data_IF_451396384113
#
_entry.id   IF_451396384113
#
_cell.length_a   1.000
_cell.length_b   1.000
_cell.length_c   1.000
_cell.angle_alpha   90.00
_cell.angle_beta   90.00
_cell.angle_gamma   90.00
#
_symmetry.space_group_name_H-M   'P 1'
#
loop_
_entity.id
_entity.type
_entity.pdbx_description
1 polymer ?
#
# COMPACT_ATOMS: atom_id res chain seq x y z
N UNK A 1 70.65 -30.45 -37.29
CA UNK A 1 70.25 -29.01 -37.72
C UNK A 1 69.21 -29.91 -38.92
N UNK A 2 67.66 -29.63 -38.46
CA UNK A 2 66.60 -30.07 -39.14
C UNK A 2 66.39 -28.75 -40.04
N UNK A 3 66.28 -28.95 -41.64
CA UNK A 3 66.16 -27.40 -41.92
C UNK A 3 64.73 -27.73 -41.80
N UNK A 4 63.98 -26.59 -41.33
CA UNK A 4 62.71 -26.41 -41.66
C UNK A 4 61.83 -25.99 -43.13
N UNK A 5 61.16 -27.05 -43.14
CA UNK A 5 60.85 -26.83 -44.43
C UNK A 5 59.55 -25.84 -44.59
N UNK A 6 59.56 -24.81 -44.69
CA UNK A 6 58.81 -23.05 -44.60
C UNK A 6 58.02 -23.27 -45.81
N UNK A 7 57.55 -23.83 -46.02
CA UNK A 7 56.00 -23.71 -47.26
C UNK A 7 55.19 -22.80 -47.07
N UNK A 8 55.54 -22.00 -48.11
CA UNK A 8 54.73 -20.38 -47.97
C UNK A 8 53.83 -20.67 -48.33
N UNK A 9 52.77 -19.81 -47.34
CA UNK A 9 51.02 -19.69 -47.46
C UNK A 9 50.71 -19.35 -49.48
N UNK A 10 49.91 -20.51 -49.92
CA UNK A 10 49.26 -19.80 -50.86
C UNK A 10 48.10 -19.12 -50.51
N UNK A 11 47.85 -18.15 -51.83
CA UNK A 11 47.03 -17.26 -51.84
C UNK A 11 45.86 -17.51 -51.52
N UNK A 12 45.41 -18.54 -51.90
CA UNK A 12 44.24 -19.57 -51.63
C UNK A 12 43.99 -19.96 -50.19
N UNK A 13 44.64 -20.11 -49.31
CA UNK A 13 44.43 -20.74 -48.20
C UNK A 13 44.32 -19.36 -47.04
N UNK A 14 45.14 -18.18 -47.41
CA UNK A 14 44.68 -16.64 -46.78
C UNK A 14 43.52 -16.40 -46.77
N UNK A 15 42.94 -16.24 -48.62
CA UNK A 15 41.23 -16.12 -48.49
C UNK A 15 40.30 -16.85 -48.23
N UNK A 16 40.50 -18.39 -47.89
CA UNK A 16 39.77 -19.15 -47.23
C UNK A 16 39.79 -18.93 -45.74
N UNK A 17 40.86 -18.32 -45.49
CA UNK A 17 41.47 -18.08 -43.62
C UNK A 17 40.62 -16.85 -43.56
N UNK A 18 40.59 -15.81 -44.40
CA UNK A 18 39.99 -14.38 -43.96
C UNK A 18 38.19 -14.93 -44.39
N UNK A 19 37.65 -16.07 -45.02
CA UNK A 19 36.42 -16.10 -45.33
C UNK A 19 35.80 -16.87 -44.19
N UNK A 20 36.34 -17.69 -43.70
CA UNK A 20 35.91 -18.32 -42.25
C UNK A 20 36.31 -17.39 -41.45
N UNK A 21 36.96 -16.57 -40.60
CA UNK A 21 37.43 -15.37 -39.91
C UNK A 21 36.24 -14.59 -40.13
N UNK A 22 35.76 -13.91 -41.06
CA UNK A 22 34.77 -12.91 -41.31
C UNK A 22 33.12 -13.64 -41.00
N UNK A 23 32.37 -15.11 -41.28
CA UNK A 23 31.77 -16.02 -41.10
C UNK A 23 31.72 -16.09 -39.36
N UNK A 24 32.57 -16.43 -38.70
CA UNK A 24 33.05 -16.40 -37.20
C UNK A 24 32.91 -15.38 -35.97
N UNK A 25 33.27 -14.22 -37.15
CA UNK A 25 32.84 -12.77 -36.40
C UNK A 25 31.93 -12.38 -36.52
N UNK A 26 31.35 -12.44 -37.18
CA UNK A 26 30.11 -12.16 -37.57
C UNK A 26 28.87 -12.82 -36.62
N UNK A 27 29.08 -14.25 -36.60
CA UNK A 27 28.17 -15.15 -35.59
C UNK A 27 28.62 -14.91 -34.29
N UNK A 28 29.72 -14.22 -33.77
CA UNK A 28 29.73 -14.35 -32.35
C UNK A 28 29.25 -12.62 -32.14
N UNK A 29 29.29 -12.03 -33.16
CA UNK A 29 28.77 -10.12 -32.92
C UNK A 29 26.95 -10.83 -32.82
N UNK A 30 26.37 -11.10 -33.77
CA UNK A 30 25.00 -11.70 -33.49
C UNK A 30 24.68 -12.03 -32.11
N UNK A 31 25.70 -13.24 -31.67
CA UNK A 31 25.27 -14.06 -30.60
C UNK A 31 25.76 -12.79 -29.11
N UNK A 32 26.07 -11.91 -29.45
CA UNK A 32 26.66 -11.22 -28.35
C UNK A 32 25.59 -10.03 -28.40
N UNK A 33 25.08 -9.53 -29.60
CA UNK A 33 23.77 -8.48 -29.51
C UNK A 33 22.28 -9.14 -29.00
N UNK A 34 22.36 -10.47 -29.26
CA UNK A 34 21.04 -11.32 -29.03
C UNK A 34 20.91 -11.79 -27.29
N UNK A 35 22.43 -12.25 -26.57
CA UNK A 35 22.52 -11.98 -25.11
C UNK A 35 22.39 -10.81 -25.19
N UNK A 36 22.89 -9.55 -25.34
CA UNK A 36 22.28 -8.45 -24.65
C UNK A 36 21.16 -7.94 -24.56
N UNK A 37 20.44 -8.47 -25.42
CA UNK A 37 18.86 -8.21 -25.90
C UNK A 37 18.37 -8.77 -25.11
N UNK A 38 18.61 -9.71 -24.80
CA UNK A 38 17.51 -11.00 -23.85
C UNK A 38 18.02 -10.57 -22.64
N UNK A 39 19.04 -10.18 -22.28
CA UNK A 39 19.39 -10.12 -20.64
C UNK A 39 18.70 -8.76 -20.05
N UNK A 40 18.52 -7.71 -21.25
CA UNK A 40 18.02 -6.65 -21.11
C UNK A 40 16.26 -6.75 -20.80
N UNK A 41 15.77 -7.23 -21.67
CA UNK A 41 14.52 -7.87 -21.86
C UNK A 41 13.97 -8.61 -20.52
N UNK A 42 14.95 -9.76 -19.59
CA UNK A 42 14.73 -10.18 -18.73
C UNK A 42 14.95 -8.80 -17.26
N UNK A 43 15.98 -8.36 -17.44
CA UNK A 43 15.71 -6.93 -16.21
C UNK A 43 15.07 -6.22 -16.23
N UNK A 44 14.20 -6.09 -17.47
CA UNK A 44 12.88 -5.27 -17.68
C UNK A 44 12.04 -5.83 -16.82
N UNK A 45 11.61 -7.20 -17.16
CA UNK A 45 10.45 -7.82 -16.78
C UNK A 45 10.55 -8.20 -15.44
N UNK A 46 12.14 -7.79 -14.77
CA UNK A 46 12.26 -8.61 -13.70
C UNK A 46 11.55 -7.18 -12.43
N UNK A 47 12.20 -6.26 -13.17
CA UNK A 47 11.59 -5.08 -12.82
C UNK A 47 10.33 -4.52 -12.24
N UNK A 48 9.70 -5.38 -13.59
CA UNK A 48 7.71 -4.99 -13.58
C UNK A 48 7.21 -5.90 -12.41
N UNK A 49 7.85 -7.00 -12.10
CA UNK A 49 7.46 -8.03 -11.21
C UNK A 49 7.62 -7.56 -9.63
N UNK A 50 9.28 -6.96 -9.37
CA UNK A 50 9.55 -6.06 -8.61
C UNK A 50 8.50 -5.04 -8.05
N UNK A 51 8.11 -4.06 -8.97
CA UNK A 51 7.60 -3.27 -8.80
C UNK A 51 5.80 -3.66 -8.48
N UNK A 52 5.31 -4.49 -8.96
CA UNK A 52 3.61 -5.46 -8.89
C UNK A 52 3.94 -5.58 -7.39
N UNK A 53 4.98 -6.48 -6.50
CA UNK A 53 5.24 -7.08 -5.76
C UNK A 53 5.13 -5.94 -4.36
N UNK A 54 5.24 -4.86 -4.72
CA UNK A 54 5.56 -3.50 -3.72
C UNK A 54 4.40 -3.29 -3.53
N UNK A 55 3.61 -3.11 -4.49
CA UNK A 55 1.89 -2.96 -4.48
C UNK A 55 0.96 -3.55 -3.68
N UNK A 56 1.48 -5.26 -3.94
CA UNK A 56 1.08 -6.21 -3.18
C UNK A 56 1.36 -6.85 -1.74
N UNK A 57 2.41 -5.77 -1.86
CA UNK A 57 3.22 -5.90 -0.22
C UNK A 57 2.20 -4.83 0.89
N UNK A 58 1.82 -3.66 0.03
CA UNK A 58 0.85 -2.13 0.73
C UNK A 58 -0.36 -2.81 0.86
N UNK A 59 -0.58 -3.00 -0.13
CA UNK A 59 -2.74 -2.70 -0.43
C UNK A 59 -2.99 -3.59 0.74
N UNK A 60 -2.42 -4.96 0.90
CA UNK A 60 -3.06 -6.67 1.36
C UNK A 60 -2.96 -6.05 2.67
N UNK A 61 -1.71 -5.46 3.55
CA UNK A 61 -1.20 -5.34 4.71
C UNK A 61 -2.19 -3.86 5.32
N UNK A 62 -2.84 -2.55 4.80
CA UNK A 62 -3.53 -1.66 4.94
C UNK A 62 -4.79 -2.47 4.90
N UNK A 63 -5.50 -2.72 4.04
CA UNK A 63 -7.37 -3.59 3.82
C UNK A 63 -7.20 -5.04 4.87
N UNK A 64 -6.71 -5.42 5.54
CA UNK A 64 -6.63 -6.56 6.13
C UNK A 64 -6.81 -5.68 7.43
N UNK A 65 -6.96 -4.69 8.33
CA UNK A 65 -6.49 -3.82 9.25
C UNK A 65 -8.43 -3.42 9.48
N UNK A 66 -9.30 -3.59 8.53
CA UNK A 66 -10.70 -2.54 8.51
C UNK A 66 -11.45 -3.29 9.13
N UNK A 67 -12.40 -2.52 9.65
CA UNK A 67 -13.62 -3.28 9.68
C UNK A 67 -14.53 -2.49 8.78
N UNK A 68 -15.53 -3.32 8.15
CA UNK A 68 -16.41 -2.62 6.71
C UNK A 68 -17.32 -2.48 8.00
N UNK A 69 -17.98 -2.83 8.81
CA UNK A 69 -19.29 -2.99 9.56
C UNK A 69 -18.92 -1.81 9.96
N UNK A 70 -18.36 -1.10 11.01
CA UNK A 70 -17.72 -0.09 11.64
C UNK A 70 -17.77 1.20 11.06
N UNK A 71 -17.43 1.11 9.69
CA UNK A 71 -17.46 2.04 8.72
C UNK A 71 -16.54 2.33 8.02
N UNK A 72 -14.91 1.97 8.53
CA UNK A 72 -13.74 1.78 7.78
C UNK A 72 -13.62 2.37 6.31
N UNK A 73 -14.73 1.44 5.54
CA UNK A 73 -14.85 1.37 4.03
C UNK A 73 -15.09 2.94 4.01
N UNK A 74 -15.04 3.89 3.81
CA UNK A 74 -15.66 5.88 3.22
C UNK A 74 -15.83 5.68 2.01
N UNK A 75 -15.31 5.20 0.80
CA UNK A 75 -15.87 5.28 -0.32
C UNK A 75 -15.22 3.89 -0.93
N UNK A 76 -15.72 3.53 -1.61
CA UNK A 76 -15.12 2.28 -2.71
C UNK A 76 -16.04 2.14 -4.03
N UNK A 77 -15.09 1.37 -5.26
CA UNK A 77 -15.07 1.81 -6.37
C UNK A 77 -14.31 0.37 -6.86
N UNK A 78 -14.39 0.43 -8.24
CA UNK A 78 -13.90 -0.90 -8.94
C UNK A 78 -12.48 -0.06 -9.14
N UNK A 79 -11.91 0.99 -9.04
CA UNK A 79 -10.80 1.34 -9.45
C UNK A 79 -10.19 2.29 -7.95
N UNK A 80 -10.66 2.42 -7.25
CA UNK A 80 -10.59 3.19 -6.12
C UNK A 80 -10.99 2.63 -5.07
N UNK A 81 -10.43 3.03 -3.29
CA UNK A 81 -10.80 2.95 -2.40
C UNK A 81 -10.15 3.95 -1.10
N UNK A 82 -11.19 4.48 -0.39
CA UNK A 82 -11.30 4.87 0.28
C UNK A 82 -11.81 4.95 1.82
N UNK A 83 -10.25 4.64 2.18
CA UNK A 83 -10.28 3.75 4.07
C UNK A 83 -10.20 4.86 5.09
N UNK A 84 -9.99 4.19 6.42
CA UNK A 84 -9.77 4.94 7.35
C UNK A 84 -8.53 4.33 8.09
N UNK A 85 -7.35 4.20 7.32
CA UNK A 85 -5.84 3.58 7.60
C UNK A 85 -5.48 4.04 8.96
N UNK A 86 -5.27 2.73 9.73
CA UNK A 86 -4.67 3.34 11.18
C UNK A 86 -3.22 3.27 11.10
N UNK A 87 -2.85 4.69 11.78
CA UNK A 87 -1.12 4.77 11.51
C UNK A 87 -0.67 5.82 13.04
N UNK A 88 -1.57 5.85 14.34
CA UNK A 88 -1.36 5.74 15.56
C UNK A 88 -1.82 4.93 16.30
N UNK A 89 -0.89 4.50 17.41
CA UNK A 89 -1.43 3.88 18.75
C UNK A 89 -1.28 4.22 19.74
N UNK A 90 -1.72 5.21 20.26
CA UNK A 90 -1.02 5.70 21.67
C UNK A 90 -2.12 5.37 22.96
N UNK A 91 -2.05 5.48 23.99
CA UNK A 91 -2.53 5.01 25.55
C UNK A 91 -2.89 6.45 26.21
N UNK A 92 -4.22 6.34 26.55
CA UNK A 92 -4.51 7.33 27.56
C UNK A 92 -3.36 6.92 29.08
N UNK A 93 -3.59 8.34 29.35
CA UNK A 93 -3.02 8.32 31.46
C UNK A 93 -3.86 8.92 32.26
N UNK A 94 -5.07 9.52 31.52
CA UNK A 94 -5.59 10.27 32.10
C UNK A 94 -7.22 9.75 31.66
N UNK A 95 -8.17 9.80 32.60
CA UNK A 95 -9.71 9.50 31.75
C UNK A 95 -10.20 11.02 31.56
N UNK A 96 -10.20 10.92 30.49
CA UNK A 96 -11.20 12.12 29.64
C UNK A 96 -12.19 12.75 30.22
N UNK A 97 -12.63 13.75 30.89
CA UNK A 97 -13.82 14.35 31.56
C UNK A 97 -14.49 14.39 29.99
N UNK A 98 -16.27 13.57 30.62
CA UNK A 98 -17.08 13.63 29.28
C UNK A 98 -18.21 14.69 30.01
N UNK A 99 -19.06 14.83 28.93
CA UNK A 99 -20.57 15.48 28.87
C UNK A 99 -20.12 17.08 28.43
N UNK A 100 -18.90 17.61 27.67
CA UNK A 100 -18.82 18.63 26.89
C UNK A 100 -18.83 18.34 25.47
N UNK A 101 -18.90 19.37 24.87
CA UNK A 101 -18.55 19.66 23.10
C UNK A 101 -17.21 19.12 22.54
N UNK A 102 -16.80 19.05 23.10
CA UNK A 102 -15.39 18.83 23.12
C UNK A 102 -14.33 17.94 24.20
N UNK A 103 -13.33 16.58 24.38
CA UNK A 103 -13.28 16.24 24.87
C UNK A 103 -11.33 16.02 24.89
N UNK A 104 -11.44 16.40 26.48
CA UNK A 104 -9.52 16.47 26.16
C UNK A 104 -9.03 15.04 26.34
N UNK A 105 -8.63 14.62 25.26
CA UNK A 105 -7.61 13.23 25.57
C UNK A 105 -6.44 13.33 25.89
N UNK A 106 -5.56 13.29 27.04
CA UNK A 106 -4.57 12.65 27.54
C UNK A 106 -3.64 11.53 27.53
N UNK A 107 -2.79 11.60 26.73
CA UNK A 107 -1.72 10.03 25.55
C UNK A 107 -0.60 10.51 26.17
N UNK A 108 -0.01 9.00 26.42
CA UNK A 108 1.64 9.41 26.73
C UNK A 108 2.71 9.59 25.59
N UNK A 109 3.50 9.75 26.09
CA UNK A 109 4.32 10.39 24.92
C UNK A 109 5.23 8.68 24.69
N UNK A 110 5.30 8.03 25.87
CA UNK A 110 5.64 6.53 25.71
C UNK A 110 5.17 5.88 26.41
N UNK A 111 4.85 5.00 25.99
CA UNK A 111 4.86 3.69 24.75
C UNK A 111 4.12 4.94 23.47
N UNK A 112 4.20 5.62 22.21
CA UNK A 112 3.15 6.30 21.08
C UNK A 112 4.09 5.71 19.60
N UNK A 113 3.24 4.58 19.03
CA UNK A 113 3.19 4.28 18.26
C UNK A 113 2.94 4.78 16.59
N UNK A 114 3.74 5.34 15.25
CA UNK A 114 3.22 6.05 14.60
C UNK A 114 3.76 7.55 14.69
N UNK A 115 3.13 8.31 13.50
CA UNK A 115 3.84 9.98 13.64
C UNK A 115 2.66 10.46 14.77
N UNK A 116 3.19 11.82 15.41
CA UNK A 116 1.93 13.03 15.89
C UNK A 116 0.97 13.32 15.29
N UNK A 117 -0.08 13.02 15.86
CA UNK A 117 -1.68 13.22 15.78
C UNK A 117 -1.89 14.35 14.86
N UNK A 118 -2.20 14.73 13.65
CA UNK A 118 -2.83 16.35 12.81
C UNK A 118 -4.12 16.04 12.98
N UNK A 119 -4.38 17.60 13.53
CA UNK A 119 -5.84 17.51 13.81
C UNK A 119 -6.76 17.74 12.51
N UNK A 120 -6.38 17.84 11.27
CA UNK A 120 -6.59 18.32 10.03
C UNK A 120 -6.61 17.38 9.12
N UNK A 121 -6.04 16.50 9.64
CA UNK A 121 -6.17 15.12 8.64
C UNK A 121 -6.40 13.64 9.67
N UNK A 122 -6.16 13.51 10.56
CA UNK A 122 -6.23 12.62 11.38
C UNK A 122 -7.67 12.90 12.57
N UNK A 123 -8.59 10.98 12.32
CA UNK A 123 -9.66 11.32 13.59
C UNK A 123 -8.76 9.95 14.36
N UNK A 124 -9.63 9.89 15.44
CA UNK A 124 -9.24 8.76 16.63
C UNK A 124 -10.47 7.61 16.88
N UNK A 125 -10.23 6.70 17.25
CA UNK A 125 -10.80 5.85 18.14
C UNK A 125 -10.36 5.56 19.67
N UNK A 126 -11.64 5.83 20.35
CA UNK A 126 -11.14 5.35 22.05
C UNK A 126 -11.75 4.47 22.47
N UNK A 127 -10.93 3.28 23.02
CA UNK A 127 -12.00 2.33 23.38
C UNK A 127 -12.68 2.87 24.88
N UNK A 128 -14.33 2.42 24.63
CA UNK A 128 -15.20 2.64 25.71
C UNK A 128 -15.27 1.48 26.64
N UNK A 129 -14.90 1.42 27.25
CA UNK A 129 -15.05 0.18 28.56
C UNK A 129 -16.61 -0.29 28.56
N UNK A 130 -17.29 0.60 29.29
CA UNK A 130 -18.75 0.54 29.65
C UNK A 130 -18.79 0.04 31.20
N UNK A 131 -19.12 -1.21 31.90
CA UNK A 131 -19.20 -1.64 33.11
C UNK A 131 -18.22 -2.79 32.68
N UNK A 132 -16.84 -2.23 33.44
CA UNK A 132 -16.00 -3.68 33.61
C UNK A 132 -16.14 -5.30 34.12
N UNK A 133 -17.18 -5.27 34.45
CA UNK A 133 -18.07 -6.75 34.46
C UNK A 133 -18.67 -7.35 33.30
N UNK A 134 -18.73 -6.83 32.61
CA UNK A 134 -19.64 -7.02 31.05
C UNK A 134 -18.84 -6.81 29.49
N UNK A 135 -18.77 -7.35 28.93
CA UNK A 135 -17.83 -7.57 27.41
C UNK A 135 -18.48 -7.08 26.46
N UNK A 136 -20.53 -6.68 26.75
CA UNK A 136 -21.48 -6.61 25.80
C UNK A 136 -21.18 -5.13 25.32
N UNK A 137 -21.18 -3.90 26.38
CA UNK A 137 -21.21 -2.35 26.00
C UNK A 137 -19.70 -2.15 25.50
N UNK A 138 -18.80 -2.97 25.82
CA UNK A 138 -17.31 -2.33 24.89
C UNK A 138 -18.01 -2.16 23.51
N UNK A 139 -17.24 -1.02 23.04
CA UNK A 139 -16.93 -0.25 22.12
C UNK A 139 -15.82 0.21 21.92
N UNK A 140 -15.51 0.95 20.29
CA UNK A 140 -15.08 1.97 19.76
C UNK A 140 -15.79 3.35 19.71
N UNK A 141 -15.42 4.10 20.26
CA UNK A 141 -15.73 5.91 20.24
C UNK A 141 -15.28 6.52 19.38
N UNK A 142 -15.98 6.94 18.29
CA UNK A 142 -15.13 7.21 17.00
C UNK A 142 -15.45 9.09 17.02
N UNK A 143 -14.15 9.75 17.11
CA UNK A 143 -14.24 11.01 17.07
C UNK A 143 -13.26 11.84 16.16
N UNK A 144 -12.93 13.07 15.82
CA UNK A 144 -12.55 14.29 15.35
C UNK A 144 -12.20 14.55 15.89
N UNK A 145 -10.25 14.91 15.85
CA UNK A 145 -9.45 16.11 16.41
C UNK A 145 -9.65 17.33 16.25
N UNK A 146 -10.10 18.01 17.42
CA UNK A 146 -10.37 19.51 17.29
C UNK A 146 -9.19 20.55 17.16
N UNK A 147 -8.32 19.95 17.77
CA UNK A 147 -6.80 20.61 18.37
C UNK A 147 -5.94 20.30 18.05
N UNK A 148 -4.72 20.68 17.58
CA UNK A 148 -2.85 20.34 17.66
C UNK A 148 -2.84 20.12 18.79
N UNK A 149 -1.93 18.66 18.58
CA UNK A 149 -1.45 18.28 19.83
C UNK A 149 -0.58 19.42 21.01
N UNK A 150 -0.15 19.26 22.18
CA UNK A 150 0.43 20.07 22.83
C UNK A 150 0.75 19.18 24.21
N UNK A 151 2.18 20.04 24.24
CA UNK A 151 3.05 19.03 25.24
C UNK A 151 2.38 19.06 26.84
N UNK A 152 2.05 17.79 27.53
CA UNK A 152 1.29 18.01 28.80
C UNK A 152 1.73 16.72 29.41
N UNK A 153 1.66 16.36 31.17
CA UNK A 153 2.13 15.81 32.04
C UNK A 153 0.75 15.07 31.62
N UNK A 154 1.14 13.28 31.89
CA UNK A 154 0.40 12.75 32.77
C UNK A 154 0.16 12.89 34.33
N UNK A 155 -0.45 12.15 35.11
CA UNK A 155 -1.12 12.40 36.75
C UNK A 155 -0.02 12.02 37.38
N UNK A 156 1.33 10.86 36.77
CA UNK A 156 2.13 10.42 37.43
C UNK A 156 3.25 11.40 36.80
N UNK A 157 3.16 12.61 36.76
CA UNK A 157 4.10 13.61 36.44
C UNK A 157 5.19 13.02 34.67
N UNK A 158 5.26 12.21 34.40
CA UNK A 158 5.58 11.68 33.15
C UNK A 158 4.54 12.48 31.69
N UNK A 159 5.80 12.65 30.55
CA UNK A 159 5.58 13.22 29.85
C UNK A 159 4.41 13.10 28.87
N UNK A 160 3.46 13.41 28.13
CA UNK A 160 2.26 13.16 27.84
C UNK A 160 1.62 14.59 26.33
N UNK A 161 1.53 13.82 25.51
CA UNK A 161 0.80 14.69 24.84
C UNK A 161 -0.78 14.76 25.35
N UNK A 162 -1.56 16.10 25.22
CA UNK A 162 -3.06 16.60 25.02
C UNK A 162 -3.56 17.04 24.15
N UNK A 163 -4.58 16.22 23.33
CA UNK A 163 -5.09 16.50 22.41
C UNK A 163 -6.86 16.87 22.49
N UNK A 164 -7.42 17.76 21.97
CA UNK A 164 -9.13 17.68 21.93
C UNK A 164 -9.64 17.20 20.72
N UNK A 165 -10.42 16.34 20.94
CA UNK A 165 -11.37 15.87 20.16
C UNK A 165 -13.14 15.76 20.50
N UNK A 166 -13.85 16.16 18.93
CA UNK A 166 -15.17 15.60 19.13
C UNK A 166 -15.41 14.14 18.93
N UNK A 167 -16.37 13.59 20.69
CA UNK A 167 -16.29 12.32 20.58
C UNK A 167 -17.78 11.72 20.00
N UNK A 168 -18.16 10.91 19.09
CA UNK A 168 -19.11 10.33 18.82
C UNK A 168 -19.88 9.16 19.28
N UNK A 169 -20.78 9.35 20.21
CA UNK A 169 -21.07 7.92 21.02
C UNK A 169 -22.11 7.31 20.66
N UNK A 170 -22.81 7.96 19.69
CA UNK A 170 -24.16 7.35 19.00
C UNK A 170 -25.33 6.66 20.15
N UNK A 171 -25.17 5.71 20.35
CA UNK A 171 -26.22 5.22 21.48
C UNK A 171 -25.64 5.06 22.81
N UNK A 172 -24.00 4.75 23.13
CA UNK A 172 -23.37 5.08 24.05
C UNK A 172 -23.86 6.09 25.03
N UNK A 173 -24.25 6.21 26.23
CA UNK A 173 -23.49 7.09 27.33
C UNK A 173 -22.57 7.61 27.68
N UNK A 174 -22.58 9.54 27.39
CA UNK A 174 -21.27 10.10 27.31
C UNK A 174 -21.05 10.31 29.40
N UNK A 175 -20.58 9.39 30.08
CA UNK A 175 -20.76 9.50 31.00
C UNK A 175 -19.04 8.91 32.33
N UNK A 176 -18.56 9.73 32.40
CA UNK A 176 -17.31 10.35 32.63
C UNK A 176 -17.34 8.78 33.30
N UNK A 177 -15.96 8.14 33.27
CA UNK A 177 -15.51 6.76 34.03
C UNK A 177 -15.44 6.17 32.90
N UNK A 178 -16.06 5.72 31.89
CA UNK A 178 -16.53 5.00 31.09
C UNK A 178 -15.32 4.70 29.89
N UNK A 179 -14.57 5.44 29.41
CA UNK A 179 -13.25 5.65 29.08
C UNK A 179 -12.04 5.79 30.23
N UNK A 180 -11.55 4.52 30.57
CA UNK A 180 -10.27 4.51 31.86
C UNK A 180 -9.05 5.21 31.32
N UNK A 181 -8.32 5.35 32.17
CA UNK A 181 -7.00 5.35 31.95
C UNK A 181 -6.29 4.44 32.09
N UNK A 182 -5.56 4.64 30.92
CA UNK A 182 -4.94 3.11 30.04
C UNK A 182 -5.84 2.54 28.68
N UNK A 183 -6.95 3.23 28.72
CA UNK A 183 -7.80 2.78 27.33
C UNK A 183 -6.74 3.24 26.20
N UNK A 184 -6.67 2.38 25.06
CA UNK A 184 -6.19 2.64 23.85
C UNK A 184 -7.10 3.55 23.26
N UNK A 185 -6.00 4.24 22.32
CA UNK A 185 -6.35 5.05 21.41
C UNK A 185 -5.67 5.04 20.01
N UNK A 186 -6.24 4.77 19.27
CA UNK A 186 -6.36 4.56 17.53
C UNK A 186 -6.71 5.55 16.52
N UNK A 187 -5.33 6.93 16.29
CA UNK A 187 -5.21 7.38 15.06
C UNK A 187 -5.44 6.89 13.83
N UNK A 188 -6.38 7.23 13.09
CA UNK A 188 -6.99 6.80 11.58
C UNK A 188 -6.32 7.78 10.61
N UNK A 189 -6.03 7.58 9.79
CA UNK A 189 -6.35 8.38 8.22
C UNK A 189 -6.85 8.39 7.08
N UNK A 190 -7.59 9.39 6.91
CA UNK A 190 -8.47 9.26 5.79
C UNK A 190 -7.72 8.82 4.40
N UNK A 191 -7.58 7.57 4.38
CA UNK A 191 -5.84 7.03 2.65
C UNK A 191 -7.22 6.75 1.69
N UNK A 192 -7.15 7.29 0.80
CA UNK A 192 -7.02 6.59 -0.45
C UNK A 192 -6.17 6.04 -1.67
N UNK A 193 -6.71 5.01 -1.78
CA UNK A 193 -6.13 4.07 -2.67
C UNK A 193 -6.36 4.05 -4.22
N UNK A 194 -5.92 4.01 -5.68
CA UNK A 194 -6.61 3.77 -6.52
C UNK A 194 -5.58 4.62 -7.77
N UNK A 195 -6.30 4.22 -9.17
CA UNK A 195 -6.25 4.28 -10.48
C UNK A 195 -5.63 5.85 -10.17
N UNK A 196 -4.05 6.51 -10.49
CA UNK A 196 -3.49 7.84 -10.64
C UNK A 196 -3.53 7.82 -12.38
N UNK A 197 -3.66 8.94 -13.36
CA UNK A 197 -2.42 8.89 -14.76
C UNK A 197 -1.71 10.50 -13.92
N UNK A 198 -0.29 10.11 -13.88
CA UNK A 198 0.38 10.77 -13.65
C UNK A 198 1.00 12.04 -15.01
N UNK A 199 1.67 13.12 -14.72
CA UNK A 199 2.21 14.05 -15.65
C UNK A 199 2.75 13.54 -17.00
N UNK A 200 3.28 12.49 -17.06
CA UNK A 200 3.99 11.80 -18.08
C UNK A 200 2.38 10.81 -18.80
N UNK A 201 1.75 11.29 -18.36
CA UNK A 201 0.09 10.25 -19.42
C UNK A 201 0.12 8.89 -19.05
N UNK A 202 1.38 8.24 -18.21
CA UNK A 202 1.20 6.81 -17.82
C UNK A 202 0.09 6.40 -16.56
N UNK A 203 -0.36 5.36 -16.51
CA UNK A 203 -1.15 5.06 -15.13
C UNK A 203 -0.94 4.31 -14.10
N UNK A 204 -1.09 4.91 -12.72
CA UNK A 204 -0.33 4.36 -11.63
C UNK A 204 -0.94 3.83 -10.49
N UNK A 205 -1.12 3.06 -9.74
CA UNK A 205 -1.37 3.07 -8.36
C UNK A 205 -1.14 3.95 -7.36
N UNK A 206 -1.85 4.77 -7.22
CA UNK A 206 -1.76 6.07 -6.68
C UNK A 206 -2.39 5.80 -4.81
N UNK A 207 -1.40 6.88 -3.88
CA UNK A 207 -1.69 6.97 -2.93
C UNK A 207 -1.88 8.56 -2.64
N UNK A 208 -3.34 8.89 -1.77
CA UNK A 208 -3.78 10.03 -1.00
C UNK A 208 -3.65 10.13 0.34
N UNK A 209 -3.47 11.15 1.01
CA UNK A 209 -4.07 11.23 2.68
C UNK A 209 -4.75 12.61 2.89
N UNK A 210 -6.13 12.05 3.10
CA UNK A 210 -7.23 13.20 3.38
C UNK A 210 -7.56 14.08 2.10
N UNK A 211 -7.13 15.44 2.02
CA UNK A 211 -7.11 16.22 1.29
C UNK A 211 -5.75 17.01 0.30
N UNK A 212 -4.49 15.89 0.38
CA UNK A 212 -3.62 15.90 -0.43
C UNK A 212 -3.64 15.45 -1.93
N UNK A 213 -2.47 15.37 -2.86
CA UNK A 213 -2.94 15.50 -4.33
C UNK A 213 -2.43 14.32 -3.96
N UNK A 214 -2.72 13.10 -5.17
CA UNK A 214 -2.47 11.59 -5.26
C UNK A 214 -0.89 11.87 -5.69
N UNK A 215 0.10 10.86 -4.65
CA UNK A 215 0.99 10.34 -5.96
C UNK A 215 1.10 9.14 -6.02
N UNK A 216 1.96 8.65 -7.26
CA UNK A 216 2.05 7.38 -7.97
C UNK A 216 2.97 6.57 -6.61
N UNK A 217 2.56 5.26 -6.27
CA UNK A 217 3.05 4.29 -5.69
C UNK A 217 3.56 2.89 -6.25
N UNK A 218 2.94 2.73 -7.23
CA UNK A 218 3.54 1.62 -8.32
C UNK A 218 2.50 2.07 -9.68
N UNK A 219 3.65 1.83 -10.77
CA UNK A 219 3.24 1.56 -12.30
C UNK A 219 4.41 1.70 -13.03
N UNK A 220 4.65 1.95 -14.56
CA UNK A 220 3.28 1.71 -15.28
C UNK A 220 1.85 0.66 -14.89
N UNK A 221 1.10 1.17 -14.97
CA UNK A 221 0.00 -0.20 -15.12
C UNK A 221 -0.80 0.09 -16.81
N UNK A 222 -1.35 -0.84 -16.93
CA UNK A 222 -1.80 -1.37 -18.34
C UNK A 222 -3.28 -0.10 -18.18
N UNK A 223 -3.49 1.24 -18.63
CA UNK A 223 -4.57 2.12 -18.87
C UNK A 223 -4.85 2.29 -17.56
N UNK A 224 -6.24 3.06 -17.39
CA UNK A 224 -7.01 3.10 -16.17
C UNK A 224 -7.77 2.34 -15.44
N UNK A 225 -8.11 0.72 -16.20
CA UNK A 225 -8.20 -0.69 -15.74
C UNK A 225 -7.39 -1.04 -15.20
N UNK A 226 -5.98 -0.77 -15.08
CA UNK A 226 -4.83 -1.72 -14.34
C UNK A 226 -4.82 -2.04 -13.12
N UNK A 227 -5.80 -1.22 -12.21
CA UNK A 227 -6.31 -2.15 -11.06
C UNK A 227 -7.65 -1.88 -10.83
N UNK A 228 -7.57 -3.23 -10.30
CA UNK A 228 -9.26 -3.42 -10.15
C UNK A 228 -9.39 -4.34 -8.74
N UNK A 229 -10.78 -3.43 -7.47
CA UNK A 229 -11.13 -3.87 -6.68
C UNK A 229 -12.24 -4.72 -6.81
N UNK A 230 -12.30 -6.06 -6.20
CA UNK A 230 -13.81 -6.58 -6.15
C UNK A 230 -13.86 -6.94 -4.67
N UNK A 231 -15.99 -6.45 -4.43
CA UNK A 231 -15.64 -6.59 -3.14
C UNK A 231 -16.97 -7.46 -2.90
N UNK A 232 -16.43 -8.23 -1.75
CA UNK A 232 -17.18 -9.52 -1.67
C UNK A 232 -17.69 -9.76 -0.33
N UNK A 233 -19.44 -10.22 -0.11
CA UNK A 233 -20.09 -9.88 1.30
C UNK A 233 -19.60 -11.10 2.06
N UNK A 234 -19.88 -11.77 3.34
CA UNK A 234 -19.82 -12.56 4.40
C UNK A 234 -19.90 -13.64 3.31
N UNK A 235 -21.11 -13.87 2.03
CA UNK A 235 -21.49 -15.50 1.25
C UNK A 235 -20.73 -15.17 -0.07
N UNK A 236 -19.80 -14.33 0.12
CA UNK A 236 -18.93 -14.87 -1.25
C UNK A 236 -19.44 -13.98 -2.62
N UNK A 237 -20.76 -13.17 -1.91
CA UNK A 237 -21.21 -12.44 -3.34
C UNK A 237 -20.99 -11.33 -3.23
N UNK A 238 -20.63 -10.54 -4.75
CA UNK A 238 -20.00 -9.16 -4.82
C UNK A 238 -20.75 -8.48 -4.42
N UNK A 239 -20.68 -7.73 -3.28
CA UNK A 239 -21.32 -6.36 -3.23
C UNK A 239 -20.88 -5.09 -3.33
N UNK A 240 -21.97 -3.57 -3.17
CA UNK A 240 -21.85 -2.89 -3.52
C UNK A 240 -22.06 -1.61 -2.16
N UNK A 241 -22.59 -2.45 -1.24
CA UNK A 241 -22.45 -2.36 -0.37
C UNK A 241 -21.40 -2.22 0.67
N UNK A 242 -21.14 -1.25 1.37
CA UNK A 242 -19.36 -1.13 2.34
C UNK A 242 -19.66 -1.72 3.38
N UNK A 243 -20.65 -1.71 4.28
CA UNK A 243 -20.93 -2.29 5.29
C UNK A 243 -20.53 -3.71 5.42
N UNK A 244 -21.39 -4.51 4.17
CA UNK A 244 -21.31 -5.55 4.34
C UNK A 244 -19.91 -6.36 3.38
N UNK A 245 -18.66 -5.36 3.02
CA UNK A 245 -17.76 -5.97 2.98
C UNK A 245 -17.14 -7.08 3.86
N UNK A 246 -16.88 -8.38 3.44
CA UNK A 246 -15.84 -9.17 4.17
C UNK A 246 -14.52 -9.66 3.98
N UNK A 247 -14.77 -10.06 2.37
CA UNK A 247 -13.25 -10.26 1.27
C UNK A 247 -13.01 -8.85 0.47
N UNK A 248 -12.05 -8.34 -0.09
CA UNK A 248 -11.80 -7.78 -0.85
C UNK A 248 -10.52 -8.36 -1.79
N UNK A 249 -10.73 -8.48 -3.34
CA UNK A 249 -10.06 -9.18 -4.18
C UNK A 249 -9.78 -7.80 -4.96
N UNK A 250 -8.16 -7.92 -5.39
CA UNK A 250 -6.91 -6.97 -5.95
C UNK A 250 -6.48 -7.52 -6.72
N UNK A 251 -7.00 -6.99 -8.20
CA UNK A 251 -5.79 -7.43 -9.57
C UNK A 251 -4.92 -6.04 -10.13
N UNK A 252 -3.44 -6.30 -10.15
CA UNK A 252 -3.22 -5.46 -10.57
C UNK A 252 -2.00 -6.01 -11.75
N UNK A 253 -2.56 -5.15 -13.08
CA UNK A 253 -1.99 -5.33 -14.49
C UNK A 253 -1.22 -4.19 -14.43
N UNK A 254 0.10 -4.49 -14.67
CA UNK A 254 1.82 -3.65 -14.82
C UNK A 254 2.20 -3.99 -16.35
N UNK A 255 2.93 -2.55 -16.68
CA UNK A 255 3.53 -3.22 -18.08
C UNK A 255 5.26 -2.20 -17.82
N UNK A 256 5.83 -3.09 -18.84
CA UNK A 256 7.52 -2.33 -18.55
C UNK A 256 7.44 -0.97 -18.78
N UNK A 257 8.36 -0.10 -18.15
CA UNK A 257 8.67 1.73 -18.40
C UNK A 257 8.75 1.79 -19.71
N UNK A 258 9.22 0.82 -20.17
CA UNK A 258 10.27 0.83 -22.11
C UNK A 258 9.21 -0.43 -22.83
N UNK A 259 9.28 -0.10 -24.25
CA UNK A 259 9.18 -1.09 -25.30
C UNK A 259 10.03 -2.45 -25.17
N UNK A 260 10.22 -3.27 -24.58
CA UNK A 260 10.72 -4.45 -24.32
C UNK A 260 11.45 -5.12 -25.96
N UNK A 261 11.88 -5.13 -26.57
CA UNK A 261 12.61 -5.82 -28.11
C UNK A 261 12.94 -7.37 -27.73
N UNK A 262 11.97 -8.21 -28.16
CA UNK A 262 12.29 -9.60 -28.03
C UNK A 262 13.32 -9.92 -29.17
N UNK A 263 13.83 -11.19 -29.28
CA UNK A 263 14.29 -12.17 -30.91
C UNK A 263 12.84 -12.22 -31.63
N UNK A 264 13.10 -11.56 -32.58
CA UNK A 264 12.42 -11.69 -33.95
C UNK A 264 11.23 -11.12 -33.36
N UNK A 265 10.71 -10.30 -32.97
CA UNK A 265 9.54 -9.50 -32.40
C UNK A 265 9.53 -8.21 -32.37
N UNK A 266 8.23 -6.86 -32.61
CA UNK A 266 8.08 -5.87 -32.83
C UNK A 266 8.64 -5.58 -30.93
N UNK A 267 8.87 -4.40 -30.83
CA UNK A 267 9.66 -3.56 -29.31
C UNK A 267 7.74 -3.79 -29.02
N UNK A 268 7.43 -4.17 -27.94
CA UNK A 268 6.18 -3.95 -27.45
C UNK A 268 6.24 -3.35 -25.64
N UNK A 269 5.62 -2.89 -24.77
CA UNK A 269 5.26 -3.01 -23.44
C UNK A 269 4.76 -4.70 -23.29
N UNK A 270 5.99 -5.30 -22.29
CA UNK A 270 5.59 -6.59 -21.45
C UNK A 270 4.80 -5.90 -20.67
N UNK A 271 3.22 -6.89 -20.45
CA UNK A 271 2.35 -6.91 -19.45
C UNK A 271 2.65 -8.08 -18.54
N UNK A 272 2.35 -7.61 -17.20
CA UNK A 272 2.46 -8.87 -16.36
C UNK A 272 1.11 -8.46 -15.38
N UNK A 273 0.68 -9.64 -14.39
CA UNK A 273 -0.47 -9.33 -13.64
C UNK A 273 -0.14 -10.03 -12.04
N UNK A 274 -0.89 -9.39 -11.06
CA UNK A 274 -1.05 -10.00 -9.86
C UNK A 274 -2.00 -9.89 -8.92
N UNK A 275 -2.70 -11.25 -8.65
CA UNK A 275 -4.13 -11.13 -7.72
C UNK A 275 -3.94 -11.58 -6.76
N UNK A 276 -4.56 -10.69 -5.71
CA UNK A 276 -4.91 -11.52 -4.22
C UNK A 276 -6.14 -10.95 -3.90
N UNK A 277 -6.28 -12.02 -2.61
CA UNK A 277 -8.10 -11.87 -1.89
C UNK A 277 -7.75 -12.01 -1.02
N UNK A 278 -7.91 -10.95 -0.11
CA UNK A 278 -8.45 -11.19 1.70
C UNK A 278 -9.54 -10.99 2.41
N UNK A 279 -9.42 -11.74 3.32
CA UNK A 279 -10.91 -11.33 4.58
C UNK A 279 -9.95 -9.82 5.02
N UNK A 280 -11.35 -9.04 5.65
CA UNK A 280 -11.08 -8.24 6.40
C UNK A 280 -10.76 -8.89 7.98
N UNK A 281 -9.67 -8.34 8.99
CA UNK A 281 -9.37 -9.32 10.13
C UNK A 281 -10.84 -8.64 11.08
N UNK A 282 -10.88 -7.84 11.22
CA UNK A 282 -11.20 -7.25 12.41
C UNK A 282 -13.03 -6.84 12.47
N UNK A 283 -13.44 -7.47 11.24
CA UNK A 283 -15.15 -7.43 10.82
C UNK A 283 -15.02 -8.91 11.71
N UNK A 284 -16.25 -8.25 12.69
CA UNK A 284 -16.96 -9.40 13.59
C UNK A 284 -17.27 -10.64 12.43
N UNK A 285 -17.05 -12.14 13.02
CA UNK A 285 -17.26 -12.76 12.08
C UNK A 285 -18.55 -13.29 12.36
N UNK A 286 -19.48 -13.37 11.41
CA UNK A 286 -21.21 -13.77 10.75
C UNK A 286 -21.49 -14.56 12.06
#
# INVERSE_FOLDING_TARGET
MSVVDRKAFTVVELMVAFLIFGVATTAIVNAFVLHQRTVGAQAMRIGLQQNLRAGMAVLPAELRALDAREGDILKMSPTSITIRALRQLAILCQAPVLGGASVTLTVRQTPFYGTLFDNTKDGVHVFYEGDESTRTDDAWVSGKLTSAPVTAKCSDGKPAYSVSASLTFGALPAVTGQIASGAPVWGHRQTTYGVLQDTDGRWYLGMKDSSAAMTPLVGPLVGSNGLTFTYYDGNGVVTTDSSRVARIGIAILGQTATLVRQANATPAYVVDSLSVAMTLRNNPRW
#
